data_IF_848126674772
#
_entry.id   IF_848126674772
#
_cell.length_a   1.000
_cell.length_b   1.000
_cell.length_c   1.000
_cell.angle_alpha   90.00
_cell.angle_beta   90.00
_cell.angle_gamma   90.00
#
_symmetry.space_group_name_H-M   'P 1'
#
loop_
_entity.id
_entity.type
_entity.pdbx_description
1 polymer ?
#
# COMPACT_ATOMS: atom_id res chain seq x y z
N UNK A 1 0.15 -35.27 -17.59
CA UNK A 1 0.47 -34.18 -16.60
C UNK A 1 0.19 -34.44 -15.37
N UNK A 2 1.48 -34.24 -14.19
CA UNK A 2 1.83 -35.00 -13.37
C UNK A 2 1.63 -33.84 -12.35
N UNK A 3 0.80 -34.47 -11.18
CA UNK A 3 0.18 -33.96 -9.97
C UNK A 3 1.50 -32.83 -9.34
N UNK A 4 2.42 -33.67 -9.84
CA UNK A 4 4.01 -33.06 -8.95
C UNK A 4 4.15 -31.38 -9.97
N UNK A 5 3.83 -31.75 -11.50
CA UNK A 5 4.14 -30.85 -12.05
C UNK A 5 3.49 -29.48 -11.77
N UNK A 6 1.81 -30.08 -11.30
CA UNK A 6 0.94 -28.75 -10.98
C UNK A 6 1.24 -28.28 -9.08
N UNK A 7 2.23 -28.97 -8.59
CA UNK A 7 2.11 -28.66 -7.50
C UNK A 7 3.63 -27.51 -7.62
N UNK A 8 4.71 -27.94 -8.59
CA UNK A 8 5.91 -27.37 -9.06
C UNK A 8 5.56 -25.50 -9.21
N UNK A 9 3.99 -26.19 -9.95
CA UNK A 9 3.68 -24.69 -10.26
C UNK A 9 2.68 -23.83 -9.41
N UNK A 10 2.82 -24.21 -7.98
CA UNK A 10 2.07 -23.73 -7.12
C UNK A 10 2.93 -23.45 -5.86
N UNK A 11 3.89 -24.03 -5.56
CA UNK A 11 4.89 -24.01 -4.65
C UNK A 11 5.93 -23.71 -4.29
N UNK A 12 6.84 -23.54 -5.57
CA UNK A 12 8.01 -22.32 -5.79
C UNK A 12 8.07 -20.98 -6.76
N UNK A 13 7.11 -20.14 -5.60
CA UNK A 13 6.99 -18.83 -6.54
C UNK A 13 8.51 -18.29 -7.06
N UNK A 14 9.16 -18.79 -8.08
CA UNK A 14 10.14 -18.57 -8.26
C UNK A 14 10.37 -17.27 -9.03
N UNK A 15 11.55 -16.30 -9.61
CA UNK A 15 11.10 -15.20 -10.55
C UNK A 15 10.45 -15.22 -11.75
N UNK A 16 10.46 -16.77 -12.60
CA UNK A 16 9.78 -16.81 -13.87
C UNK A 16 8.95 -16.83 -13.25
N UNK A 17 7.23 -16.98 -12.44
CA UNK A 17 5.91 -17.14 -11.95
C UNK A 17 5.77 -15.82 -11.97
N UNK A 18 7.00 -15.32 -11.37
CA UNK A 18 6.27 -13.89 -11.12
C UNK A 18 6.23 -12.80 -11.93
N UNK A 19 7.49 -13.04 -13.15
CA UNK A 19 7.44 -12.33 -14.49
C UNK A 19 6.36 -13.42 -15.49
N UNK A 20 5.22 -14.22 -14.82
CA UNK A 20 4.47 -14.29 -16.32
C UNK A 20 3.32 -13.35 -15.65
N UNK A 21 3.10 -13.38 -14.25
CA UNK A 21 1.97 -12.69 -13.61
C UNK A 21 1.61 -11.36 -13.71
N UNK A 22 3.17 -10.70 -13.54
CA UNK A 22 2.93 -9.14 -13.75
C UNK A 22 2.74 -9.72 -15.58
N UNK A 23 3.06 -10.50 -16.32
CA UNK A 23 2.70 -9.93 -17.67
C UNK A 23 1.71 -9.87 -18.46
N UNK A 24 0.51 -10.95 -17.18
CA UNK A 24 -0.63 -11.54 -17.46
C UNK A 24 -1.42 -9.60 -17.23
N UNK A 25 -0.90 -9.51 -16.03
CA UNK A 25 -1.76 -8.30 -15.15
C UNK A 25 -1.59 -6.88 -15.99
N UNK A 26 -0.09 -6.97 -16.74
CA UNK A 26 0.42 -5.84 -17.75
C UNK A 26 -0.43 -6.01 -18.89
N UNK A 27 -0.67 -6.74 -19.53
CA UNK A 27 -1.50 -7.59 -20.99
C UNK A 27 -3.50 -6.98 -21.07
N UNK A 28 -3.89 -7.26 -19.13
CA UNK A 28 -5.19 -6.88 -19.22
C UNK A 28 -5.69 -5.38 -18.73
N UNK A 29 -4.43 -4.73 -18.08
CA UNK A 29 -4.67 -3.34 -17.82
C UNK A 29 -3.40 -2.80 -18.13
N UNK A 30 -2.80 -2.50 -19.11
CA UNK A 30 -1.69 -2.09 -19.47
C UNK A 30 -0.77 -1.93 -18.45
N UNK A 31 0.59 -1.48 -19.32
CA UNK A 31 1.77 -0.85 -18.34
C UNK A 31 2.07 0.68 -17.90
N UNK A 32 0.57 1.29 -18.20
CA UNK A 32 1.06 2.64 -17.97
C UNK A 32 0.07 2.82 -16.91
N UNK A 33 -1.13 1.51 -16.59
CA UNK A 33 -2.09 2.07 -15.70
C UNK A 33 -1.42 0.99 -13.87
N UNK A 34 -0.19 0.30 -13.84
CA UNK A 34 0.09 0.14 -12.73
C UNK A 34 1.15 1.50 -12.07
N UNK A 35 1.67 2.07 -12.62
CA UNK A 35 2.24 3.01 -12.06
C UNK A 35 1.33 4.59 -11.75
N UNK A 36 0.18 4.56 -12.32
CA UNK A 36 -0.73 5.64 -12.27
C UNK A 36 -1.43 5.58 -11.01
N UNK A 37 -1.84 4.33 -10.87
CA UNK A 37 -2.56 3.73 -9.45
C UNK A 37 -1.68 4.06 -8.22
N UNK A 38 -0.56 3.34 -8.49
CA UNK A 38 1.11 3.39 -7.45
C UNK A 38 0.82 5.29 -6.65
N UNK A 39 0.87 5.97 -8.26
CA UNK A 39 0.90 7.40 -7.60
C UNK A 39 -0.34 8.03 -7.21
N UNK A 40 -1.81 7.64 -7.43
CA UNK A 40 -2.82 8.08 -7.02
C UNK A 40 -2.82 7.58 -5.53
N UNK A 41 -2.53 6.64 -5.18
CA UNK A 41 -2.71 6.01 -3.81
C UNK A 41 -1.77 6.26 -3.50
N UNK A 42 -0.46 6.22 -3.72
CA UNK A 42 0.69 7.15 -2.40
C UNK A 42 0.37 8.51 -2.51
N UNK A 43 -0.29 9.15 -3.12
CA UNK A 43 -1.09 10.80 -2.94
C UNK A 43 -1.89 10.31 -1.87
N UNK A 44 -3.21 9.71 -2.28
CA UNK A 44 -4.17 9.74 -1.18
C UNK A 44 -3.33 8.73 0.38
N UNK A 45 -2.24 8.00 0.28
CA UNK A 45 -2.36 7.83 1.52
C UNK A 45 -1.52 9.08 2.38
N UNK A 46 -1.04 9.82 1.26
CA UNK A 46 0.25 11.27 2.43
C UNK A 46 -0.69 12.07 2.41
N UNK A 47 -1.83 12.54 1.87
CA UNK A 47 -2.98 13.26 2.00
C UNK A 47 -3.46 13.05 3.41
N UNK A 48 -4.03 11.85 3.63
CA UNK A 48 -4.85 11.36 4.71
C UNK A 48 -3.47 11.11 5.87
N UNK A 49 -2.22 10.77 5.38
CA UNK A 49 -1.12 11.05 6.89
C UNK A 49 -1.35 11.98 7.37
N UNK A 50 -0.98 13.20 6.31
CA UNK A 50 -1.17 14.53 6.66
C UNK A 50 -2.69 15.14 7.69
N UNK A 51 -3.42 14.95 7.04
CA UNK A 51 -4.86 15.38 7.98
C UNK A 51 -4.84 14.39 9.04
N UNK A 52 -4.40 13.14 9.35
CA UNK A 52 -4.51 12.67 10.81
C UNK A 52 -3.43 13.37 11.71
N UNK A 53 -2.21 13.42 11.12
CA UNK A 53 -1.10 14.09 11.93
C UNK A 53 -1.91 15.38 12.33
N UNK A 54 -2.04 16.45 11.62
CA UNK A 54 -2.98 17.56 12.39
C UNK A 54 -3.99 17.40 13.08
N UNK A 55 -4.93 16.86 12.70
CA UNK A 55 -6.13 15.92 14.03
C UNK A 55 -5.35 15.74 15.15
N UNK A 56 -4.42 14.81 15.42
CA UNK A 56 -3.52 15.06 16.50
C UNK A 56 -2.57 15.67 17.06
N UNK A 57 -2.23 17.09 16.66
CA UNK A 57 -1.39 17.88 17.03
C UNK A 57 -2.50 19.06 17.97
N UNK A 58 -4.01 19.05 17.19
CA UNK A 58 -4.54 19.91 17.48
C UNK A 58 -4.99 19.04 18.87
N UNK A 59 -5.22 17.83 19.08
CA UNK A 59 -5.90 17.32 19.88
C UNK A 59 -4.77 17.10 20.72
N UNK A 60 -3.56 16.71 20.72
CA UNK A 60 -2.31 17.38 21.90
C UNK A 60 -2.27 18.39 22.51
N UNK A 61 -2.77 19.51 21.69
CA UNK A 61 -2.37 20.79 22.02
C UNK A 61 -3.79 21.60 22.67
N UNK A 62 -4.76 20.93 22.74
CA UNK A 62 -6.50 21.07 23.20
C UNK A 62 -6.11 19.99 24.87
N UNK A 63 -5.14 19.06 24.71
CA UNK A 63 -5.13 18.44 25.88
C UNK A 63 -4.04 19.37 26.99
N UNK A 64 -3.27 19.63 26.37
CA UNK A 64 -1.85 20.39 27.04
C UNK A 64 -2.56 22.27 27.74
N UNK A 65 -3.37 22.53 27.05
CA UNK A 65 -4.43 23.92 27.33
C UNK A 65 -4.84 24.04 28.69
N UNK A 66 -6.10 22.85 28.54
CA UNK A 66 -6.51 21.94 29.75
C UNK A 66 -5.72 21.51 30.88
N UNK A 67 -4.50 21.74 30.99
CA UNK A 67 -3.55 21.45 32.39
C UNK A 67 -3.69 22.47 33.03
N UNK A 68 -4.27 22.27 34.20
CA UNK A 68 -4.64 23.43 35.17
C UNK A 68 -3.45 24.29 35.37
N UNK A 69 -2.56 25.46 35.19
CA UNK A 69 -1.35 26.16 35.49
C UNK A 69 -0.94 25.92 37.10
N UNK A 70 -0.47 24.98 37.14
CA UNK A 70 0.12 24.92 38.65
C UNK A 70 0.67 25.95 39.52
N UNK A 71 -0.10 26.94 39.88
CA UNK A 71 0.37 27.74 41.09
C UNK A 71 0.92 27.34 42.43
#
# INVERSE_FOLDING_TARGET
MNLHTAFLFLGDIGGGELFIIITAVLLLFGADKIPGIARSMGRGIREFKDATNEIKHELERSIEDDKPKKV
#
